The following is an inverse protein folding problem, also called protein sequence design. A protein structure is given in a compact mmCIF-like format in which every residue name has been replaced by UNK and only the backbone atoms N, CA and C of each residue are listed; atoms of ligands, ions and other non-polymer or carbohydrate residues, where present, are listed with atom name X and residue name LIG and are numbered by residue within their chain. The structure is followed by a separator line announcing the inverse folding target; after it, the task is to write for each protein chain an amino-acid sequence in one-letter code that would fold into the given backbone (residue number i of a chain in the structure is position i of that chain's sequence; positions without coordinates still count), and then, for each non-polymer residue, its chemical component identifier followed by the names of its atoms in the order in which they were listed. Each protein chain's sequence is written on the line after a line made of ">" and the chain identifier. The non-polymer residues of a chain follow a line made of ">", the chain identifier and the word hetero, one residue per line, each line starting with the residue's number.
data_IF_392223434375
#
_entry.id   IF_392223434375
#
_cell.length_a   1.000
_cell.length_b   1.000
_cell.length_c   1.000
_cell.angle_alpha   90.00
_cell.angle_beta   90.00
_cell.angle_gamma   90.00
#
_symmetry.space_group_name_H-M   'P 1'
#
loop_
_entity.id
_entity.type
_entity.pdbx_description
1 polymer ?
#
# COMPACT_ATOMS: atom_id res chain seq x y z
N UNK A 1 11.70 8.75 19.03
CA UNK A 1 10.21 8.93 18.73
C UNK A 1 10.71 7.94 17.69
N UNK A 2 9.81 6.51 17.48
CA UNK A 2 10.46 5.30 16.32
C UNK A 2 9.69 5.89 14.86
N UNK A 3 10.36 6.57 14.15
CA UNK A 3 10.11 7.22 13.10
C UNK A 3 8.87 6.13 12.05
N UNK A 4 7.94 6.61 11.67
CA UNK A 4 6.81 5.81 11.04
C UNK A 4 6.98 5.25 9.39
N UNK A 5 7.88 4.48 9.40
CA UNK A 5 8.60 4.08 8.36
C UNK A 5 7.21 3.23 7.20
N UNK A 6 5.81 3.29 8.03
CA UNK A 6 5.00 2.44 7.25
C UNK A 6 3.91 3.43 7.59
N UNK A 7 3.69 4.13 6.64
CA UNK A 7 2.29 5.18 6.35
C UNK A 7 1.13 4.16 5.47
N UNK A 8 -0.05 4.75 6.08
CA UNK A 8 -1.34 4.72 5.78
C UNK A 8 -2.05 5.60 5.12
N UNK A 9 -2.87 5.42 3.72
CA UNK A 9 -3.48 6.35 2.87
C UNK A 9 -4.77 5.78 2.54
N UNK A 10 -5.91 6.06 3.08
CA UNK A 10 -7.24 5.92 2.65
C UNK A 10 -8.04 6.35 1.34
N UNK A 11 -8.32 6.03 -0.03
CA UNK A 11 -8.70 6.44 -1.11
C UNK A 11 -10.26 6.11 -1.08
N UNK A 12 -10.41 4.87 -0.60
CA UNK A 12 -11.72 4.31 -0.57
C UNK A 12 -13.18 4.80 0.27
N UNK A 13 -12.93 5.74 1.21
CA UNK A 13 -13.77 5.65 1.71
C UNK A 13 -14.30 7.33 2.04
N UNK A 14 -13.37 8.09 1.11
CA UNK A 14 -13.42 9.33 0.40
C UNK A 14 -14.63 10.09 -0.36
N UNK A 15 -15.48 9.31 -0.95
CA UNK A 15 -16.25 9.43 -1.85
C UNK A 15 -15.76 9.91 -3.50
N UNK A 16 -14.64 9.80 -3.25
CA UNK A 16 -13.51 10.28 -4.75
C UNK A 16 -13.96 9.73 -6.02
N UNK A 17 -14.04 10.49 -6.48
CA UNK A 17 -13.96 9.96 -8.39
C UNK A 17 -12.80 9.34 -8.54
N UNK A 18 -12.71 8.08 -9.23
CA UNK A 18 -11.38 7.31 -9.34
C UNK A 18 -10.53 8.03 -10.00
N UNK A 19 -10.68 9.20 -10.63
CA UNK A 19 -9.81 10.13 -11.11
C UNK A 19 -8.85 10.99 -10.08
N UNK A 20 -9.83 11.56 -9.16
CA UNK A 20 -9.06 11.77 -7.79
C UNK A 20 -8.49 11.48 -6.78
N UNK A 21 -9.09 10.23 -6.61
CA UNK A 21 -8.25 8.73 -5.71
C UNK A 21 -6.76 8.49 -6.28
N UNK A 22 -6.81 8.02 -7.69
CA UNK A 22 -5.65 7.86 -8.50
C UNK A 22 -4.55 9.48 -8.25
N UNK A 23 -4.89 10.53 -8.71
CA UNK A 23 -4.32 11.23 -8.15
C UNK A 23 -3.76 11.79 -7.03
N UNK A 24 -4.52 11.64 -5.92
CA UNK A 24 -3.99 11.27 -4.85
C UNK A 24 -2.63 10.20 -3.97
N UNK A 25 -3.05 9.36 -4.71
CA UNK A 25 -1.66 8.28 -4.65
C UNK A 25 -0.95 8.58 -4.95
N UNK A 26 -0.87 8.81 -6.39
CA UNK A 26 0.16 9.32 -7.13
C UNK A 26 1.10 10.29 -5.97
N UNK A 27 0.44 11.28 -6.25
CA UNK A 27 1.10 12.90 -5.07
C UNK A 27 1.52 12.09 -3.58
N UNK A 28 0.61 10.89 -3.13
CA UNK A 28 1.65 10.35 -1.94
C UNK A 28 2.58 9.32 -2.00
N UNK A 29 2.42 8.91 -2.89
CA UNK A 29 3.50 7.55 -3.32
C UNK A 29 5.10 8.76 -4.26
N UNK A 30 4.85 9.81 -4.24
CA UNK A 30 5.64 10.98 -4.79
C UNK A 30 6.14 10.98 -3.49
N UNK A 31 5.23 11.63 -2.60
CA UNK A 31 5.78 12.13 -1.22
C UNK A 31 6.93 11.01 -0.56
N UNK A 32 6.19 10.02 -0.37
CA UNK A 32 6.95 8.64 0.36
C UNK A 32 8.32 8.62 -0.64
N UNK A 33 8.36 8.50 -1.51
CA UNK A 33 10.18 8.40 -2.44
C UNK A 33 10.79 9.28 -1.84
N UNK A 34 10.20 10.33 -2.01
CA UNK A 34 11.01 11.78 -1.50
C UNK A 34 11.38 12.02 0.50
N UNK A 35 10.56 11.52 0.74
CA UNK A 35 11.01 11.55 2.43
C UNK A 35 11.93 10.68 2.73
N UNK A 36 12.45 9.29 1.65
CA UNK A 36 13.60 8.27 2.45
C UNK A 36 12.91 7.59 3.83
N UNK A 37 12.43 8.03 4.65
CA UNK A 37 11.46 7.51 6.16
C UNK A 37 10.72 6.57 5.45
N UNK A 38 9.99 6.97 4.95
CA UNK A 38 8.80 6.08 4.63
C UNK A 38 9.40 4.46 3.82
N UNK A 39 9.32 3.61 3.94
CA UNK A 39 9.21 2.36 3.33
C UNK A 39 8.40 1.56 2.93
N UNK A 40 6.95 1.72 3.76
CA UNK A 40 5.75 1.31 3.36
C UNK A 40 5.05 2.20 3.06
N UNK A 41 4.25 1.82 2.16
CA UNK A 41 2.74 2.76 2.09
C UNK A 41 1.61 1.67 1.89
N UNK A 42 0.80 1.47 2.89
CA UNK A 42 -0.72 0.66 2.74
C UNK A 42 -1.94 1.50 2.26
N UNK A 43 -2.41 1.30 1.24
CA UNK A 43 -3.31 1.80 0.45
C UNK A 43 -4.35 0.99 0.71
N UNK A 44 -5.76 2.04 1.23
CA UNK A 44 -6.97 1.34 1.59
C UNK A 44 -8.26 1.52 0.53
N UNK A 45 -7.96 0.78 -0.36
CA UNK A 45 -9.14 0.71 -1.43
C UNK A 45 -10.64 0.60 -1.11
N UNK A 46 -10.87 0.28 0.02
CA UNK A 46 -12.62 -0.35 0.58
C UNK A 46 -12.90 -1.47 -0.44
N UNK A 47 -13.99 -2.04 0.70
CA UNK A 47 -14.65 -3.10 0.07
C UNK A 47 -15.47 -3.39 -1.66
N UNK A 48 -16.19 -1.83 -1.80
CA UNK A 48 -16.85 -1.66 -2.58
C UNK A 48 -17.30 -2.42 -3.97
N UNK A 49 -16.79 -1.91 -4.82
CA UNK A 49 -17.54 -2.75 -6.17
C UNK A 49 -16.44 -3.43 -6.89
N UNK A 50 -15.01 -3.72 -6.25
CA UNK A 50 -14.03 -3.52 -6.50
C UNK A 50 -12.85 -2.40 -7.40
N UNK A 51 -13.82 -1.54 -8.74
CA UNK A 51 -13.18 -1.14 -8.95
C UNK A 51 -12.09 -0.12 -9.18
N UNK A 52 -12.09 0.31 -7.46
CA UNK A 52 -11.28 1.21 -7.32
C UNK A 52 -9.24 0.51 -6.65
N UNK A 53 -9.72 -0.97 -6.03
CA UNK A 53 -8.75 -2.11 -6.27
C UNK A 53 -8.09 -2.56 -7.67
N UNK A 54 -9.18 -2.85 -8.71
CA UNK A 54 -8.43 -3.18 -9.82
C UNK A 54 -7.82 -1.73 -10.78
N UNK A 55 -8.76 -0.53 -10.87
CA UNK A 55 -7.51 0.62 -10.99
C UNK A 55 -6.19 0.66 -10.15
N UNK A 56 -6.10 0.72 -9.04
CA UNK A 56 -5.04 0.70 -8.12
C UNK A 56 -3.78 -0.77 -8.26
N UNK A 57 -4.67 -1.64 -8.51
CA UNK A 57 -3.53 -2.40 -9.19
C UNK A 57 -2.97 -2.62 -10.78
N UNK A 58 -3.96 -1.92 -11.49
CA UNK A 58 -3.26 -1.63 -12.76
C UNK A 58 -2.38 -0.26 -12.71
N UNK A 59 -2.60 0.17 -12.36
CA UNK A 59 -1.91 1.71 -11.56
C UNK A 59 -0.16 1.08 -11.19
N UNK A 60 -0.02 0.18 -10.36
CA UNK A 60 0.74 -1.00 -9.63
C UNK A 60 1.58 -0.85 -10.98
N UNK A 61 1.36 -2.40 -11.48
CA UNK A 61 1.65 -2.67 -12.44
C UNK A 61 2.57 -1.67 -13.48
N UNK A 62 1.66 -0.62 -13.97
CA UNK A 62 2.24 0.15 -15.35
C UNK A 62 3.73 0.36 -13.81
N UNK A 63 3.46 0.96 -13.07
CA UNK A 63 4.98 1.80 -11.99
C UNK A 63 5.64 0.73 -12.10
N UNK A 64 5.71 -0.37 -12.22
CA UNK A 64 6.90 -1.89 -12.60
C UNK A 64 8.45 -0.97 -12.15
N UNK A 65 9.34 -1.38 -11.93
CA UNK A 65 10.52 -1.10 -11.86
C UNK A 65 10.64 -0.30 -10.71
N UNK A 66 9.74 0.64 -10.02
CA UNK A 66 9.68 1.94 -9.25
C UNK A 66 9.71 1.56 -7.49
N UNK A 67 9.22 0.03 -7.60
CA UNK A 67 8.96 -0.35 -6.30
C UNK A 67 9.67 -1.97 -5.98
N UNK A 68 10.16 -1.49 -4.59
CA UNK A 68 11.02 -2.92 -4.30
C UNK A 68 10.14 -4.29 -4.37
N UNK A 69 8.82 -4.18 -4.02
CA UNK A 69 7.68 -4.64 -4.16
C UNK A 69 6.32 -4.14 -4.16
N UNK A 70 5.24 -4.45 -4.80
CA UNK A 70 3.75 -4.68 -4.67
C UNK A 70 2.91 -6.26 -3.85
N UNK A 71 2.36 -5.60 -2.32
CA UNK A 71 1.89 -6.92 -1.88
C UNK A 71 0.23 -6.74 -1.74
N UNK A 72 -0.49 -7.55 -2.32
CA UNK A 72 -2.03 -7.77 -1.91
C UNK A 72 -2.33 -7.79 -0.76
N UNK A 73 -3.30 -7.89 -0.20
CA UNK A 73 -3.50 -7.97 1.21
C UNK A 73 -4.11 -9.29 1.43
N UNK A 74 -4.74 -9.58 0.33
CA UNK A 74 -4.59 -11.03 0.24
C UNK A 74 -3.36 -12.28 0.63
N UNK A 75 -2.42 -11.65 -0.30
CA UNK A 75 -0.99 -11.91 0.16
C UNK A 75 -0.11 -11.18 1.65
N UNK A 76 -0.84 -10.72 2.14
CA UNK A 76 -0.05 -10.25 3.31
C UNK A 76 -0.24 -10.72 4.81
N UNK A 77 0.39 -11.97 4.48
CA UNK A 77 0.61 -13.23 6.03
C UNK A 77 2.05 -13.02 5.71
N UNK A 78 2.12 -14.22 7.17
CA UNK A 78 3.23 -15.07 7.55
C UNK A 78 3.99 -16.12 7.00
N UNK A 79 3.53 -16.52 5.38
CA UNK A 79 3.74 -17.09 4.30
C UNK A 79 4.23 -16.80 3.27
N UNK A 80 4.18 -15.28 3.20
CA UNK A 80 4.61 -14.57 1.87
C UNK A 80 5.82 -14.14 2.44
N UNK A 81 7.32 -13.96 1.86
CA UNK A 81 7.99 -13.83 2.35
C UNK A 81 8.87 -11.94 2.04
N UNK A 82 8.39 -11.84 0.92
CA UNK A 82 7.83 -10.42 0.60
C UNK A 82 7.31 -9.35 1.53
N UNK A 83 6.52 -9.95 2.48
CA UNK A 83 5.48 -9.56 3.47
C UNK A 83 5.86 -9.70 4.38
N UNK A 84 6.92 -10.78 4.90
CA UNK A 84 7.93 -11.17 6.26
C UNK A 84 8.37 -9.73 5.80
N UNK A 85 9.21 -9.81 5.35
CA UNK A 85 10.87 -8.40 4.97
C UNK A 85 10.60 -7.10 4.91
N UNK A 86 9.34 -6.88 4.16
CA UNK A 86 8.87 -5.78 4.13
C UNK A 86 8.46 -5.38 5.64
N UNK A 87 7.22 -6.33 6.20
CA UNK A 87 7.43 -5.84 7.89
C UNK A 87 8.85 -5.73 8.57
N UNK A 88 9.75 -6.24 8.43
CA UNK A 88 10.70 -6.38 9.19
C UNK A 88 11.83 -5.40 9.08
N UNK A 89 11.73 -4.62 7.95
CA UNK A 89 12.06 -3.69 7.30
C UNK A 89 11.43 -2.13 8.67
N UNK A 90 9.93 -2.25 8.38
CA UNK A 90 9.50 -1.34 9.18
C UNK A 90 9.46 -1.43 10.77
N UNK A 91 10.34 -2.53 11.29
CA UNK A 91 10.44 -2.64 12.69
C UNK A 91 8.90 -3.51 12.99
N UNK A 92 8.11 -4.41 12.69
CA UNK A 92 6.74 -5.21 12.44
C UNK A 92 5.92 -4.18 13.05
N UNK A 93 5.48 -3.33 11.99
CA UNK A 93 4.26 -2.81 12.56
C UNK A 93 3.16 -3.44 12.82
N UNK A 94 2.52 -3.09 14.02
CA UNK A 94 0.88 -3.22 14.44
C UNK A 94 0.35 -2.94 13.20
N UNK A 95 -0.23 -4.16 12.00
CA UNK A 95 -1.16 -4.00 11.58
C UNK A 95 -2.19 -4.67 11.42
N UNK A 96 -3.89 -4.26 12.00
CA UNK A 96 -4.87 -5.44 11.87
C UNK A 96 -5.22 -6.16 10.60
N UNK A 97 -4.70 -5.88 9.44
CA UNK A 97 -4.83 -6.50 8.11
C UNK A 97 -3.75 -8.10 7.77
N UNK A 98 -2.67 -8.05 8.72
CA UNK A 98 -1.96 -8.99 8.52
C UNK A 98 -2.67 -10.38 8.73
N UNK A 99 -2.47 -11.40 7.87
CA UNK A 99 -2.98 -12.43 8.04
C UNK A 99 -4.83 -12.43 7.97
N UNK A 100 -4.71 -11.32 7.25
CA UNK A 100 -6.02 -11.47 7.04
C UNK A 100 -6.94 -11.76 6.01
N UNK A 101 -6.08 -11.33 5.03
CA UNK A 101 -6.49 -11.81 3.71
C UNK A 101 -7.33 -10.81 2.50
N UNK A 102 -6.87 -9.56 3.55
CA UNK A 102 -8.06 -8.25 3.26
C UNK A 102 -7.97 -7.87 1.57
N UNK A 103 -8.58 -7.93 0.62
CA UNK A 103 -8.65 -7.87 -0.64
C UNK A 103 -8.79 -6.28 -1.03
N UNK A 104 -9.68 -5.60 0.33
CA UNK A 104 -9.62 -4.02 0.46
C UNK A 104 -8.46 -3.26 0.50
N UNK A 105 -6.96 -3.84 0.64
CA UNK A 105 -5.62 -3.44 0.69
C UNK A 105 -4.57 -3.89 -0.32
N UNK A 106 -3.60 -2.48 -0.16
CA UNK A 106 -2.21 -2.61 -1.18
C UNK A 106 -1.45 -2.07 -0.67
N UNK A 107 -0.55 -3.13 -0.73
CA UNK A 107 1.34 -2.56 0.32
C UNK A 107 1.90 -1.78 -0.85
N UNK A 108 2.78 -1.21 -1.20
CA UNK A 108 3.82 -0.28 -1.27
C UNK A 108 4.91 -0.72 -0.75
N UNK A 109 6.10 -1.12 -1.32
CA UNK A 109 6.75 -1.04 -0.62
C UNK A 109 8.65 -0.74 -1.28
N UNK A 110 8.69 0.98 -0.61
CA UNK A 110 9.77 1.61 -1.33
C UNK A 110 11.57 1.09 -1.32
N UNK A 111 12.37 1.33 -1.98
CA UNK A 111 13.61 1.06 -1.80
C UNK A 111 14.48 2.02 -0.75
#
# INVERSE_FOLDING_TARGET
>A
MKEKRFKTVDIGHSNYRLDAAISLLETTVSQCVYDEKVRVLKIITGHGSGKLRDVVKEWCLEQRGRFQAVIYGEDYDMFNQKAIDMRRECGQPRDPDYGRNNHAVIYIWFR
#
